data_IF_000569981428
#
_entry.id   IF_000569981428
#
_cell.length_a   1.000
_cell.length_b   1.000
_cell.length_c   1.000
_cell.angle_alpha   90.00
_cell.angle_beta   90.00
_cell.angle_gamma   90.00
#
_symmetry.space_group_name_H-M   'P 1'
#
loop_
_entity.id
_entity.type
_entity.pdbx_description
1 polymer ?
#
# COMPACT_ATOMS: atom_id res chain seq x y z
N UNK A 1 1.43 74.02 -14.75
CA UNK A 1 1.37 75.08 -14.14
C UNK A 1 -0.72 75.25 -13.42
N UNK A 2 -0.53 75.91 -12.86
CA UNK A 2 -2.41 75.74 -12.25
C UNK A 2 -3.14 76.49 -13.38
N UNK A 3 -2.44 77.13 -14.10
CA UNK A 3 -3.28 77.87 -14.95
C UNK A 3 -3.27 76.98 -16.32
N UNK A 4 -2.28 75.68 -16.79
CA UNK A 4 -2.83 75.54 -17.29
C UNK A 4 -3.76 74.52 -17.55
N UNK A 5 -4.65 74.15 -16.53
CA UNK A 5 -5.74 73.31 -15.89
C UNK A 5 -7.07 73.83 -16.22
N UNK A 6 -8.11 73.89 -16.60
CA UNK A 6 -9.15 74.41 -16.66
C UNK A 6 -9.57 74.33 -14.97
N UNK A 7 -10.41 76.03 -15.03
CA UNK A 7 -10.88 76.25 -13.61
C UNK A 7 -11.45 74.99 -12.90
N UNK A 8 -12.42 74.49 -13.49
CA UNK A 8 -13.41 73.25 -13.00
C UNK A 8 -12.27 72.00 -12.51
N UNK A 9 -11.42 71.43 -13.24
CA UNK A 9 -10.61 70.82 -12.78
C UNK A 9 -9.83 70.90 -12.00
N UNK A 10 -8.72 72.29 -11.80
CA UNK A 10 -8.27 72.77 -10.66
C UNK A 10 -9.56 72.60 -9.29
N UNK A 11 -10.39 73.50 -9.45
CA UNK A 11 -10.89 73.08 -8.29
C UNK A 11 -11.73 71.99 -7.54
N UNK A 12 -12.10 70.89 -8.60
CA UNK A 12 -12.16 69.38 -7.83
C UNK A 12 -10.91 69.23 -7.46
N UNK A 13 -9.90 68.96 -7.48
CA UNK A 13 -9.04 68.79 -6.87
C UNK A 13 -7.88 69.67 -5.86
N UNK A 14 -8.46 70.94 -5.83
CA UNK A 14 -8.42 71.73 -4.12
C UNK A 14 -9.18 71.04 -3.63
N UNK A 15 -10.19 70.94 -3.97
CA UNK A 15 -11.33 70.02 -2.75
C UNK A 15 -11.24 68.98 -2.45
N UNK A 16 -10.79 67.95 -3.98
CA UNK A 16 -9.79 66.85 -3.24
C UNK A 16 -8.78 67.04 -2.09
N UNK A 17 -7.60 67.62 -2.11
CA UNK A 17 -6.75 68.28 -1.67
C UNK A 17 -7.15 68.40 0.30
N UNK A 18 -8.12 69.07 0.09
CA UNK A 18 -8.83 70.01 1.39
C UNK A 18 -9.60 68.84 1.79
N UNK A 19 -10.06 68.33 1.46
CA UNK A 19 -11.39 66.74 1.64
C UNK A 19 -10.87 65.46 2.45
N UNK A 20 -9.44 65.07 1.21
CA UNK A 20 -9.50 63.72 1.54
C UNK A 20 -8.19 63.96 3.03
N UNK A 21 -8.58 62.86 3.74
CA UNK A 21 -7.66 62.75 5.64
C UNK A 21 -6.44 62.05 5.16
N UNK A 22 -6.15 61.90 3.95
CA UNK A 22 -4.69 61.38 3.34
C UNK A 22 -3.68 62.44 2.48
N UNK A 23 -4.49 63.22 2.75
CA UNK A 23 -3.96 64.40 2.08
C UNK A 23 -3.87 65.94 2.68
N UNK A 24 -4.26 66.74 2.54
CA UNK A 24 -4.27 68.21 3.31
C UNK A 24 -5.43 68.13 4.50
N UNK A 25 -6.72 67.52 4.27
CA UNK A 25 -7.42 67.99 5.28
C UNK A 25 -6.72 67.64 6.78
N UNK A 26 -6.11 66.87 7.46
CA UNK A 26 -5.59 67.06 8.93
C UNK A 26 -4.57 68.46 9.01
N UNK A 27 -3.65 68.81 7.83
CA UNK A 27 -3.17 69.73 8.53
C UNK A 27 -3.82 71.42 8.47
N UNK A 28 -5.18 71.24 7.57
CA UNK A 28 -6.01 72.41 7.28
C UNK A 28 -6.95 72.42 8.37
N UNK A 29 -7.22 71.01 9.07
CA UNK A 29 -8.21 70.97 10.24
C UNK A 29 -7.06 71.07 11.58
N UNK A 30 -5.90 71.77 11.18
CA UNK A 30 -4.66 72.30 12.18
C UNK A 30 -5.06 73.66 12.41
N UNK A 31 -5.17 73.87 11.29
CA UNK A 31 -5.51 75.72 11.15
C UNK A 31 -4.41 75.85 9.94
N UNK A 32 -3.67 75.26 9.06
CA UNK A 32 -3.27 75.63 7.71
C UNK A 32 -3.97 76.07 6.74
N UNK A 33 -3.68 77.27 5.61
CA UNK A 33 -4.47 77.71 5.08
C UNK A 33 -3.94 77.46 3.24
N UNK A 34 -4.88 76.67 2.56
CA UNK A 34 -4.50 76.22 1.09
C UNK A 34 -4.87 77.58 0.65
N UNK A 35 -4.08 78.08 -0.45
CA UNK A 35 -4.17 79.39 -0.99
C UNK A 35 -3.55 78.69 -2.76
N UNK A 36 -4.55 79.36 -3.88
CA UNK A 36 -4.17 79.04 -4.84
C UNK A 36 -3.09 80.39 -5.63
N UNK A 37 -2.09 80.01 -5.76
CA UNK A 37 -1.00 80.58 -6.85
C UNK A 37 -1.59 81.02 -8.31
N UNK A 38 -2.28 82.06 -9.07
CA UNK A 38 -2.16 81.99 -10.46
C UNK A 38 -1.15 82.23 -11.58
N UNK A 39 0.07 82.46 -10.99
CA UNK A 39 1.03 82.85 -11.07
C UNK A 39 1.04 84.06 -12.09
N UNK A 40 0.67 85.17 -11.54
CA UNK A 40 0.23 86.25 -11.45
C UNK A 40 1.02 87.00 -10.46
N UNK A 41 1.79 88.30 -10.81
CA UNK A 41 2.24 89.41 -10.10
C UNK A 41 1.25 89.37 -8.75
N UNK A 42 0.35 89.83 -8.97
CA UNK A 42 -1.00 90.33 -7.93
C UNK A 42 -0.81 89.16 -6.89
N UNK A 43 -0.91 87.80 -7.88
CA UNK A 43 -1.42 86.90 -6.50
C UNK A 43 -0.14 86.27 -5.56
N UNK A 44 1.11 86.06 -6.36
CA UNK A 44 2.07 85.91 -5.53
C UNK A 44 2.49 87.16 -4.47
N UNK A 45 2.29 88.72 -4.37
CA UNK A 45 2.04 89.66 -3.80
C UNK A 45 1.28 89.72 -2.34
N UNK A 46 -0.54 89.08 -3.05
CA UNK A 46 -1.11 88.42 -1.93
C UNK A 46 -0.77 87.40 -1.07
N UNK A 47 -0.34 86.25 -1.23
CA UNK A 47 0.43 85.31 -0.79
C UNK A 47 1.54 85.67 0.23
N UNK A 48 2.53 86.82 -0.29
CA UNK A 48 3.65 87.21 0.62
C UNK A 48 2.84 87.73 1.53
N UNK A 49 1.84 88.67 1.35
CA UNK A 49 0.91 89.76 2.58
C UNK A 49 0.96 88.65 3.86
N UNK A 50 0.41 87.95 3.28
CA UNK A 50 -0.45 86.84 4.30
C UNK A 50 0.63 85.97 4.98
N UNK A 51 1.88 86.26 4.67
CA UNK A 51 3.17 85.54 5.52
C UNK A 51 4.16 86.57 6.48
N UNK A 52 3.71 87.90 5.81
CA UNK A 52 4.86 89.12 6.46
C UNK A 52 3.81 88.73 8.30
N UNK A 53 2.93 88.95 8.17
CA UNK A 53 2.48 88.71 9.51
C UNK A 53 2.58 87.45 10.15
N UNK A 54 3.30 86.22 9.75
CA UNK A 54 2.75 84.93 9.93
C UNK A 54 3.86 84.68 11.19
N UNK A 55 3.70 84.34 12.27
CA UNK A 55 4.99 83.77 13.02
C UNK A 55 5.19 82.53 12.83
N UNK A 56 6.40 82.31 12.47
CA UNK A 56 7.22 80.96 12.33
C UNK A 56 7.18 80.04 13.69
N UNK A 57 6.36 78.87 13.50
CA UNK A 57 6.46 78.17 13.95
C UNK A 57 7.06 76.97 13.12
N UNK A 58 8.46 76.51 13.73
CA UNK A 58 8.84 75.37 13.53
C UNK A 58 8.61 74.12 13.41
N UNK A 59 8.34 72.74 12.01
CA UNK A 59 8.03 71.54 12.73
C UNK A 59 8.89 71.14 13.65
N UNK A 60 8.35 70.42 14.39
CA UNK A 60 9.34 69.20 14.96
C UNK A 60 10.31 69.09 14.80
N UNK A 61 10.05 68.42 13.51
CA UNK A 61 10.97 67.11 12.60
C UNK A 61 12.67 68.24 12.66
N UNK A 62 12.07 69.85 12.07
CA UNK A 62 12.73 71.07 11.74
C UNK A 62 13.45 71.22 12.96
N UNK A 63 13.10 71.32 13.91
CA UNK A 63 13.50 71.58 14.97
C UNK A 63 14.56 70.59 15.79
N UNK A 64 14.09 69.47 15.32
CA UNK A 64 14.89 67.59 15.65
C UNK A 64 16.34 67.95 14.66
N UNK A 65 16.08 68.55 13.87
CA UNK A 65 17.03 68.16 12.40
C UNK A 65 17.99 69.19 12.34
N UNK A 66 17.61 70.53 12.77
CA UNK A 66 18.50 71.62 12.76
C UNK A 66 19.49 72.18 13.92
N UNK A 67 18.01 72.31 14.77
CA UNK A 67 18.61 73.13 16.40
C UNK A 67 19.03 71.85 17.50
N UNK A 68 18.73 70.16 17.12
CA UNK A 68 19.20 69.42 18.28
C UNK A 68 19.78 68.32 17.74
N UNK A 69 20.02 68.83 16.10
CA UNK A 69 21.18 68.02 15.15
C UNK A 69 21.05 66.34 15.23
N UNK A 70 19.73 66.19 15.23
CA UNK A 70 19.08 64.94 15.05
C UNK A 70 19.30 64.30 13.75
N UNK A 71 19.52 62.94 13.40
CA UNK A 71 19.66 62.24 12.18
C UNK A 71 17.75 62.19 11.96
N UNK A 72 17.56 61.88 10.48
CA UNK A 72 16.16 61.93 10.42
C UNK A 72 14.86 60.57 10.92
N UNK A 73 15.99 59.61 11.25
CA UNK A 73 15.59 58.23 12.23
C UNK A 73 15.13 58.64 13.34
N UNK A 74 16.11 59.59 13.88
CA UNK A 74 16.07 59.60 15.35
C UNK A 74 14.82 60.63 15.88
N UNK A 75 13.75 61.15 14.69
CA UNK A 75 12.91 62.23 14.58
C UNK A 75 12.02 61.09 15.15
N UNK A 76 10.88 62.46 15.80
CA UNK A 76 9.65 61.64 15.84
C UNK A 76 8.91 61.00 15.03
N UNK A 77 9.09 62.00 13.82
CA UNK A 77 8.35 61.62 12.69
C UNK A 77 8.81 60.39 11.91
N UNK A 78 10.33 60.34 12.09
CA UNK A 78 10.93 59.27 11.96
C UNK A 78 10.79 57.84 12.81
N UNK A 79 10.62 57.75 13.82
CA UNK A 79 10.29 56.76 15.00
C UNK A 79 8.66 56.12 14.31
N UNK A 80 7.65 57.57 14.19
CA UNK A 80 6.24 57.05 14.12
C UNK A 80 6.47 56.41 12.41
N UNK A 81 7.17 56.60 11.47
CA UNK A 81 7.41 55.66 10.48
C UNK A 81 7.69 54.37 10.57
N UNK A 82 8.86 54.48 11.12
CA UNK A 82 9.55 53.56 11.88
C UNK A 82 8.77 52.25 12.61
N UNK A 83 7.79 52.67 13.13
CA UNK A 83 6.51 51.99 14.53
C UNK A 83 5.62 51.48 13.48
N UNK A 84 5.29 52.48 12.34
CA UNK A 84 4.35 51.80 11.69
C UNK A 84 4.38 50.44 10.64
N UNK A 85 5.80 51.03 10.04
CA UNK A 85 6.49 49.92 8.97
C UNK A 85 6.58 48.71 9.99
N UNK A 86 6.82 48.51 10.81
CA UNK A 86 6.96 47.39 12.09
C UNK A 86 5.82 46.51 12.45
N UNK A 87 4.91 47.48 12.53
CA UNK A 87 3.84 46.78 12.46
C UNK A 87 2.70 46.23 11.45
N UNK A 88 2.85 46.59 10.23
CA UNK A 88 2.45 45.88 9.25
C UNK A 88 3.87 44.85 8.99
N UNK A 89 5.23 44.66 8.92
CA UNK A 89 5.55 43.75 8.86
C UNK A 89 5.63 42.49 9.86
N UNK A 90 5.11 43.22 11.01
CA UNK A 90 4.89 41.99 11.94
C UNK A 90 3.43 41.18 11.77
N UNK A 91 2.60 42.09 11.21
CA UNK A 91 1.23 41.67 10.20
C UNK A 91 1.22 40.44 9.61
N UNK A 92 2.24 41.03 8.61
CA UNK A 92 2.31 40.00 7.32
C UNK A 92 3.26 38.52 7.64
N UNK A 93 4.38 38.85 8.89
CA UNK A 93 4.94 37.54 9.26
C UNK A 93 3.69 36.95 9.86
N UNK A 94 3.32 37.13 10.92
CA UNK A 94 1.88 36.29 11.72
C UNK A 94 1.30 35.74 10.57
N UNK A 95 0.58 36.15 9.57
CA UNK A 95 -0.14 35.75 8.50
C UNK A 95 0.46 35.02 7.85
N UNK A 96 1.91 35.20 7.41
CA UNK A 96 2.76 34.02 6.64
C UNK A 96 2.92 32.86 7.49
N UNK A 97 3.06 32.74 9.10
CA UNK A 97 3.31 31.90 9.65
C UNK A 97 1.69 31.25 10.23
N UNK A 98 0.33 32.14 9.79
CA UNK A 98 -0.22 31.49 10.36
C UNK A 98 -0.48 30.50 8.96
N UNK A 99 -0.40 30.62 7.61
CA UNK A 99 -0.75 30.29 6.21
C UNK A 99 0.44 28.96 6.07
N UNK A 100 1.42 28.95 6.62
CA UNK A 100 2.23 27.94 7.01
C UNK A 100 2.10 26.78 7.96
N UNK A 101 1.25 27.38 9.11
CA UNK A 101 0.60 25.88 9.99
C UNK A 101 -0.32 25.84 9.45
N UNK A 102 -1.19 26.17 9.37
CA UNK A 102 -2.74 25.22 7.94
C UNK A 102 -1.73 24.39 6.76
N UNK A 103 -0.62 24.74 6.53
CA UNK A 103 -0.36 24.23 4.98
C UNK A 103 0.18 22.81 5.62
N UNK A 104 1.12 23.10 6.90
CA UNK A 104 1.66 22.05 7.30
C UNK A 104 0.41 20.64 8.20
N UNK A 105 -0.31 21.35 9.03
CA UNK A 105 -1.54 20.72 9.06
C UNK A 105 -2.45 19.77 7.92
N UNK A 106 -2.24 20.40 6.93
CA UNK A 106 -3.09 19.85 5.69
C UNK A 106 -2.35 18.66 5.60
N UNK A 107 -0.84 18.85 5.27
CA UNK A 107 -0.13 18.05 4.46
C UNK A 107 0.14 16.95 5.68
N UNK A 108 0.26 16.95 6.97
CA UNK A 108 0.26 16.01 8.03
C UNK A 108 -0.69 15.12 7.21
N UNK A 109 -2.21 15.93 8.01
CA UNK A 109 -3.37 15.29 7.24
C UNK A 109 -3.67 13.92 6.08
N UNK A 110 -2.93 14.75 5.42
CA UNK A 110 -2.94 13.80 4.05
C UNK A 110 -2.26 12.92 3.63
N UNK A 111 -0.89 12.81 4.42
CA UNK A 111 0.05 11.86 4.95
C UNK A 111 -0.64 10.63 5.74
N UNK A 112 -1.33 11.21 6.95
CA UNK A 112 -1.69 10.10 7.93
C UNK A 112 -2.74 9.32 6.99
N UNK A 113 -3.68 9.73 6.24
CA UNK A 113 -4.22 9.59 5.07
C UNK A 113 -4.11 8.09 4.05
N UNK A 114 -3.24 8.98 3.50
CA UNK A 114 -2.45 7.98 2.90
C UNK A 114 -1.72 6.81 3.76
N UNK A 115 -0.95 6.83 4.29
CA UNK A 115 -0.51 5.61 5.74
C UNK A 115 -1.72 4.37 5.67
N UNK A 116 -2.57 5.83 6.58
CA UNK A 116 -3.82 4.34 6.78
C UNK A 116 -4.04 3.74 5.58
N UNK A 117 -4.42 3.75 4.30
CA UNK A 117 -4.37 3.55 2.99
C UNK A 117 -3.47 2.47 2.75
N UNK A 118 -2.70 2.88 2.77
CA UNK A 118 -1.06 1.23 2.74
C UNK A 118 -1.18 0.94 3.34
N UNK A 119 -1.10 1.04 4.86
CA UNK A 119 -1.55 -0.22 5.92
C UNK A 119 -2.74 -1.09 5.91
N UNK A 120 -4.27 -0.47 5.37
CA UNK A 120 -5.39 -1.12 5.03
C UNK A 120 -5.06 -1.99 4.02
N UNK A 121 -4.29 -1.73 2.73
CA UNK A 121 -4.06 -2.32 1.42
C UNK A 121 -3.13 -3.66 1.74
N UNK A 122 -2.41 -2.96 2.72
CA UNK A 122 -1.48 -4.29 3.38
C UNK A 122 -1.67 -5.47 3.80
N UNK A 123 -2.64 -4.88 4.68
CA UNK A 123 -3.45 -6.01 5.73
C UNK A 123 -4.45 -6.67 4.66
N UNK A 124 -4.95 -6.34 3.82
CA UNK A 124 -5.94 -7.03 2.80
C UNK A 124 -5.19 -8.04 1.94
N UNK A 125 -4.03 -7.38 1.66
CA UNK A 125 -3.26 -8.51 0.63
C UNK A 125 -2.62 -9.41 1.64
N UNK A 126 -2.06 -9.14 2.53
CA UNK A 126 -1.50 -10.06 3.46
C UNK A 126 -2.32 -11.36 3.58
N UNK A 127 -4.06 -11.28 3.95
CA UNK A 127 -4.97 -11.89 4.21
C UNK A 127 -5.37 -12.33 3.43
N UNK A 128 -5.37 -11.94 2.08
CA UNK A 128 -5.67 -12.85 0.40
C UNK A 128 -4.24 -14.29 0.40
N UNK A 129 -2.88 -13.49 0.52
CA UNK A 129 -2.36 -14.18 0.46
C UNK A 129 -2.22 -15.76 1.16
N UNK A 130 -2.46 -15.46 2.66
CA UNK A 130 -2.74 -16.29 3.85
C UNK A 130 -3.70 -17.23 3.22
N UNK A 131 -4.95 -16.71 2.70
CA UNK A 131 -5.90 -17.85 2.14
C UNK A 131 -5.91 -18.27 1.56
N UNK A 132 -4.79 -17.67 0.06
CA UNK A 132 -4.40 -18.76 -1.22
C UNK A 132 -3.58 -19.60 -0.64
N UNK A 133 -2.39 -19.42 0.54
CA UNK A 133 -1.45 -20.54 1.11
C UNK A 133 -1.95 -21.18 1.73
N UNK A 134 -3.62 -20.94 2.38
CA UNK A 134 -3.99 -22.39 3.10
C UNK A 134 -4.79 -22.98 2.24
N UNK A 135 -4.95 -22.59 0.59
CA UNK A 135 -6.46 -23.69 0.04
C UNK A 135 -4.78 -24.25 -0.44
N UNK A 136 -3.59 -24.03 -0.95
CA UNK A 136 -2.65 -24.37 -1.58
C UNK A 136 -2.30 -25.47 -1.06
N UNK A 137 -2.05 -25.19 0.60
CA UNK A 137 -1.85 -26.46 1.38
C UNK A 137 -3.09 -27.56 1.73
N UNK A 138 -4.49 -26.82 1.44
CA UNK A 138 -4.90 -28.41 1.64
C UNK A 138 -5.41 -28.88 0.31
N UNK A 139 -5.06 -28.56 -0.97
CA UNK A 139 -4.57 -29.18 -2.06
C UNK A 139 -3.80 -30.20 -2.16
N UNK A 140 -2.28 -29.76 -1.54
CA UNK A 140 -1.37 -30.64 -1.27
C UNK A 140 -1.65 -31.60 -0.53
N UNK A 141 -2.38 -31.55 0.67
CA UNK A 141 -2.70 -32.65 1.83
C UNK A 141 -3.94 -33.28 1.24
N UNK A 142 -4.58 -33.16 0.64
CA UNK A 142 -5.95 -33.79 -0.17
C UNK A 142 -5.37 -34.71 -1.44
N UNK A 143 -4.63 -34.36 -2.01
CA UNK A 143 -3.63 -35.12 -3.40
C UNK A 143 -2.71 -36.47 -2.14
N UNK A 144 -1.87 -35.31 -1.63
CA UNK A 144 -1.34 -36.83 -0.42
C UNK A 144 -2.20 -38.04 -0.38
N UNK A 145 -3.35 -37.50 0.48
CA UNK A 145 -4.10 -38.29 1.13
C UNK A 145 -4.79 -39.16 0.07
N UNK A 146 -5.12 -38.64 -1.27
CA UNK A 146 -5.36 -39.64 -2.23
C UNK A 146 -5.02 -40.30 -2.98
N UNK A 147 -3.11 -40.20 -2.96
CA UNK A 147 -1.76 -41.10 -3.56
C UNK A 147 -1.74 -42.10 -2.42
N UNK A 148 -1.43 -41.88 -1.40
CA UNK A 148 -1.60 -43.18 0.15
C UNK A 148 -3.02 -43.43 -0.15
N UNK A 149 -4.08 -43.84 -0.08
CA UNK A 149 -4.92 -44.32 -0.70
C UNK A 149 -4.72 -44.87 -1.62
N UNK A 150 -4.23 -45.03 -2.52
CA UNK A 150 -4.30 -45.67 -4.06
C UNK A 150 -3.24 -46.21 -3.87
N UNK A 151 -1.98 -45.54 -3.08
CA UNK A 151 -0.66 -46.98 -2.89
C UNK A 151 -1.35 -48.10 -1.89
N UNK A 152 -1.89 -47.76 -0.76
CA UNK A 152 -2.34 -48.58 -0.07
C UNK A 152 -3.47 -49.84 -0.45
N UNK A 153 -4.20 -48.85 -1.74
CA UNK A 153 -5.45 -50.45 -2.35
C UNK A 153 -4.26 -50.92 -3.29
N UNK A 154 -3.05 -50.38 -3.99
CA UNK A 154 -2.35 -50.94 -4.83
C UNK A 154 -1.73 -52.34 -3.90
N UNK A 155 -1.22 -51.93 -2.73
CA UNK A 155 -0.68 -52.61 -1.57
C UNK A 155 -1.25 -54.46 -1.79
N UNK A 156 -2.63 -53.67 -1.07
CA UNK A 156 -3.74 -54.51 -0.51
C UNK A 156 -4.22 -55.09 -1.64
N UNK A 157 -4.30 -55.37 -3.49
CA UNK A 157 -4.20 -55.91 -4.56
C UNK A 157 -3.70 -56.56 -4.36
N UNK A 158 -1.85 -56.11 -4.34
CA UNK A 158 -0.62 -57.20 -4.70
C UNK A 158 -0.48 -58.17 -3.46
N UNK A 159 -1.10 -57.92 -2.08
CA UNK A 159 -0.81 -59.17 -1.48
C UNK A 159 -1.99 -60.17 -1.61
N UNK A 160 -3.31 -59.63 -1.71
CA UNK A 160 -4.29 -60.99 -2.41
C UNK A 160 -4.37 -61.35 -3.48
N UNK A 161 -3.38 -60.68 -4.79
CA UNK A 161 -2.78 -61.70 -5.61
C UNK A 161 -2.12 -62.89 -5.25
N UNK A 162 -0.91 -62.47 -4.20
CA UNK A 162 0.18 -63.18 -3.75
C UNK A 162 -0.79 -64.48 -2.65
N UNK A 163 -1.30 -63.93 -2.09
CA UNK A 163 -2.29 -64.75 -1.49
C UNK A 163 -3.21 -65.97 -2.45
N UNK A 164 -3.92 -65.60 -3.33
CA UNK A 164 -4.27 -66.17 -4.21
C UNK A 164 -2.86 -67.27 -5.12
N UNK A 165 -2.21 -66.73 -5.36
CA UNK A 165 -1.88 -67.93 -6.56
C UNK A 165 -0.43 -68.95 -5.13
N UNK A 166 -0.59 -68.53 -3.77
CA UNK A 166 -0.10 -69.10 -2.82
C UNK A 166 -1.15 -70.24 -2.66
N UNK A 167 -2.09 -69.93 -2.70
CA UNK A 167 -3.38 -71.15 -2.44
C UNK A 167 -3.83 -71.74 -3.72
N UNK A 168 -3.52 -70.99 -4.82
CA UNK A 168 -3.10 -72.18 -5.92
C UNK A 168 -1.68 -72.83 -6.12
N UNK A 169 -0.93 -72.36 -5.92
CA UNK A 169 -0.26 -73.43 -5.81
C UNK A 169 -0.20 -74.76 -4.57
N UNK A 170 -0.82 -74.18 -3.70
CA UNK A 170 -1.10 -75.47 -2.34
C UNK A 170 -2.21 -76.53 -2.60
N UNK A 171 -2.80 -75.63 -3.92
CA UNK A 171 -4.41 -76.48 -4.30
C UNK A 171 -3.88 -77.91 -5.48
N UNK A 172 -2.74 -76.87 -6.22
CA UNK A 172 -2.18 -77.62 -7.07
C UNK A 172 -1.10 -79.08 -6.86
N UNK A 173 -0.35 -78.60 -5.61
CA UNK A 173 0.31 -79.85 -5.41
C UNK A 173 -0.52 -80.56 -4.44
N UNK A 174 -1.75 -80.30 -3.28
CA UNK A 174 -2.40 -81.40 -3.17
C UNK A 174 -3.09 -81.67 -4.71
N UNK A 175 -3.38 -81.39 -5.47
CA UNK A 175 -3.83 -82.22 -6.40
C UNK A 175 -2.55 -83.31 -7.12
N UNK A 176 -1.79 -82.67 -7.36
CA UNK A 176 -0.80 -83.60 -7.77
C UNK A 176 -0.47 -84.92 -7.00
N UNK A 177 -0.42 -84.60 -5.82
CA UNK A 177 -0.36 -85.09 -4.54
C UNK A 177 -1.20 -86.48 -4.88
N UNK A 178 -2.47 -86.30 -4.61
CA UNK A 178 -3.72 -86.87 -4.54
C UNK A 178 -3.66 -87.73 -5.65
N UNK A 179 -2.98 -87.24 -6.82
CA UNK A 179 -3.04 -88.26 -8.37
C UNK A 179 -1.67 -88.74 -8.48
N UNK A 180 -0.48 -88.77 -7.35
CA UNK A 180 0.27 -89.70 -7.46
C UNK A 180 -0.34 -90.73 -6.68
N UNK A 181 -1.09 -90.43 -5.33
CA UNK A 181 -1.59 -91.36 -4.43
C UNK A 181 -2.44 -92.60 -4.87
N UNK A 182 -2.80 -92.05 -5.95
CA UNK A 182 -3.88 -92.99 -7.27
C UNK A 182 -3.54 -93.46 -7.88
N UNK A 183 -2.31 -93.11 -8.67
CA UNK A 183 -0.66 -93.72 -9.45
C UNK A 183 -0.52 -95.10 -8.30
N UNK A 184 -0.14 -94.68 -7.54
CA UNK A 184 0.52 -96.08 -6.55
C UNK A 184 -0.48 -96.81 -6.27
N UNK A 185 -1.63 -96.62 -5.70
CA UNK A 185 -2.57 -97.60 -5.32
C UNK A 185 -3.18 -98.44 -6.55
N UNK A 186 -3.01 -97.55 -7.68
CA UNK A 186 -3.25 -98.66 -9.07
C UNK A 186 -2.22 -99.34 -9.31
N UNK A 187 -0.80 -98.98 -9.35
CA UNK A 187 0.61 -99.42 -9.44
C UNK A 187 0.06 -101.32 -8.69
N UNK A 188 0.32 -100.68 -7.53
CA UNK A 188 -0.12 -101.98 -6.12
C UNK A 188 -1.08 -102.82 -6.77
N UNK A 189 -2.45 -102.30 -7.09
CA UNK A 189 -3.45 -103.36 -7.33
C UNK A 189 -2.68 -103.83 -8.76
N UNK A 190 -2.29 -103.33 -9.66
CA UNK A 190 -1.48 -103.84 -11.29
C UNK A 190 -0.64 -104.99 -10.47
N UNK A 191 0.33 -104.57 -9.42
CA UNK A 191 1.04 -105.36 -9.15
C UNK A 191 0.63 -106.66 -8.89
N UNK A 192 -0.32 -106.83 -8.17
CA UNK A 192 -1.17 -107.42 -7.10
C UNK A 192 -1.71 -108.71 -8.35
N UNK A 193 -2.70 -108.34 -8.75
CA UNK A 193 -3.14 -108.58 -9.93
C UNK A 193 -1.99 -109.53 -11.23
N UNK A 194 -0.91 -109.12 -11.46
CA UNK A 194 -0.01 -109.34 -12.09
C UNK A 194 0.59 -110.65 -11.13
N UNK A 195 0.81 -110.59 -9.83
CA UNK A 195 1.60 -111.44 -9.53
C UNK A 195 0.49 -112.80 -8.90
N UNK A 196 -1.17 -112.38 -8.91
CA UNK A 196 -1.52 -113.17 -9.03
C UNK A 196 -2.15 -114.33 -10.36
N UNK A 197 -1.63 -113.22 -11.31
CA UNK A 197 -1.44 -114.14 -12.52
C UNK A 197 -0.22 -114.91 -13.07
N UNK A 198 0.49 -114.63 -12.43
CA UNK A 198 2.42 -115.08 -12.39
C UNK A 198 1.72 -116.00 -11.67
N UNK A 199 1.50 -116.41 -10.49
CA UNK A 199 0.84 -117.30 -9.75
C UNK A 199 0.27 -118.62 -10.59
N UNK A 200 -0.96 -118.14 -10.72
CA UNK A 200 -1.88 -118.54 -11.68
C UNK A 200 -1.30 -119.43 -12.71
N UNK A 201 -0.26 -118.70 -14.04
CA UNK A 201 0.82 -119.36 -14.81
C UNK A 201 1.54 -120.64 -14.12
N UNK A 202 2.15 -119.90 -12.95
CA UNK A 202 3.13 -121.26 -12.45
C UNK A 202 2.26 -122.30 -11.84
N UNK A 203 0.97 -122.12 -11.57
CA UNK A 203 0.15 -123.13 -11.23
C UNK A 203 -0.01 -124.21 -12.69
N UNK A 204 -0.61 -123.75 -13.56
CA UNK A 204 -0.65 -124.02 -14.53
C UNK A 204 0.53 -124.63 -15.51
N UNK A 205 1.86 -124.70 -15.66
CA UNK A 205 2.71 -124.94 -15.78
C UNK A 205 3.23 -126.03 -15.10
N UNK A 206 2.96 -126.20 -13.66
CA UNK A 206 3.14 -127.15 -12.88
C UNK A 206 2.28 -128.30 -12.82
N UNK A 207 0.65 -128.06 -13.83
CA UNK A 207 0.16 -128.72 -14.02
C UNK A 207 0.68 -129.64 -15.70
N UNK A 208 1.40 -128.62 -16.28
CA UNK A 208 1.71 -129.40 -17.71
C UNK A 208 2.64 -130.22 -17.70
N UNK A 209 4.05 -129.65 -16.68
CA UNK A 209 5.14 -130.55 -16.26
C UNK A 209 4.73 -132.11 -15.94
N UNK A 210 3.44 -132.02 -15.09
CA UNK A 210 3.54 -133.26 -14.45
C UNK A 210 2.21 -134.32 -16.17
N UNK A 211 2.31 -133.71 -16.66
CA UNK A 211 1.40 -134.49 -18.01
C UNK A 211 2.43 -134.34 -19.12
N UNK A 212 3.35 -134.22 -19.00
CA UNK A 212 4.26 -134.83 -20.47
C UNK A 212 5.51 -135.47 -19.55
N UNK A 213 5.44 -136.04 -18.42
CA UNK A 213 5.42 -137.55 -17.88
C UNK A 213 4.84 -138.47 -18.01
N UNK A 214 4.00 -139.10 -18.87
CA UNK A 214 3.41 -139.99 -18.82
C UNK A 214 3.15 -140.28 -20.41
N UNK A 215 3.61 -141.87 -20.30
CA UNK A 215 3.31 -143.02 -21.42
C UNK A 215 4.13 -142.25 -23.17
N UNK A 216 5.11 -143.36 -23.34
CA UNK A 216 5.29 -144.33 -23.01
C UNK A 216 4.66 -145.57 -23.05
#
# INVERSE_FOLDING_TARGET
MWGEVSEERGSARENELANDNQLFKPVLDKGARMVRHYNTFQSGQEILRRLVDNHPLPLQIQHEIVDEHKEIQQTVAGAELESKAMEEAKRQQEEEMRKQREAMEAAMRAQAEQKAREVEQARIAKVAAEARAREEYQRQVAQQAEAQRQEQARLQQIQRDLEAQAAARRAEEERIQRMREEENRRAREAEETRARHRAQVERLNRRRRKNDCIIC
#
